data_IF_972643951023
#
_entry.id   IF_972643951023
#
_cell.length_a   1.000
_cell.length_b   1.000
_cell.length_c   1.000
_cell.angle_alpha   90.00
_cell.angle_beta   90.00
_cell.angle_gamma   90.00
#
_symmetry.space_group_name_H-M   'P 1'
#
loop_
_entity.id
_entity.type
_entity.pdbx_description
1 polymer ?
2 polymer ?
#
# COMPACT_ATOMS: atom_id res chain seq x y z
N UNK A 1 5.12 2.26 13.83
CA UNK A 1 3.87 2.37 13.02
C UNK A 1 3.81 3.71 12.30
N UNK A 2 4.69 4.64 12.64
CA UNK A 2 4.74 5.93 11.96
C UNK A 2 5.44 5.84 10.61
N UNK A 3 6.66 5.24 10.52
CA UNK A 3 7.38 5.12 9.24
C UNK A 3 6.66 4.21 8.26
N UNK A 4 5.82 3.32 8.79
CA UNK A 4 4.99 2.46 7.97
C UNK A 4 3.70 2.14 8.72
N UNK A 5 2.56 2.66 8.21
CA UNK A 5 1.22 2.42 8.79
C UNK A 5 0.98 0.94 9.17
N UNK A 6 0.30 0.74 10.30
CA UNK A 6 0.18 -0.60 10.89
C UNK A 6 -1.04 -1.34 10.39
N UNK A 7 -2.08 -0.61 10.03
CA UNK A 7 -3.24 -1.22 9.40
C UNK A 7 -3.06 -1.22 7.89
N UNK A 8 -1.81 -1.27 7.48
CA UNK A 8 -1.43 -0.96 6.13
C UNK A 8 -0.59 -2.08 5.51
N UNK A 9 -0.62 -2.17 4.18
CA UNK A 9 0.06 -3.25 3.45
C UNK A 9 1.03 -2.69 2.42
N UNK A 10 2.16 -3.38 2.24
CA UNK A 10 3.14 -3.00 1.23
C UNK A 10 3.12 -3.97 0.06
N UNK A 11 2.93 -3.44 -1.14
CA UNK A 11 3.10 -4.22 -2.34
C UNK A 11 4.08 -3.51 -3.27
N UNK A 12 5.35 -3.83 -3.12
CA UNK A 12 6.41 -3.16 -3.86
C UNK A 12 6.84 -4.03 -5.05
N UNK A 13 6.58 -3.54 -6.25
CA UNK A 13 6.97 -4.27 -7.45
C UNK A 13 8.26 -3.68 -8.03
N UNK A 14 9.21 -4.56 -8.38
CA UNK A 14 10.50 -4.14 -8.90
C UNK A 14 10.37 -3.40 -10.23
N UNK A 15 9.20 -3.52 -10.85
CA UNK A 15 8.91 -2.86 -12.12
C UNK A 15 8.78 -1.36 -11.93
N UNK A 16 8.61 -0.93 -10.68
CA UNK A 16 8.53 0.49 -10.39
C UNK A 16 7.13 0.94 -10.02
N UNK A 17 6.39 0.08 -9.34
CA UNK A 17 5.07 0.44 -8.86
C UNK A 17 4.96 0.22 -7.36
N UNK A 18 4.92 1.30 -6.60
CA UNK A 18 4.72 1.21 -5.17
C UNK A 18 3.26 1.46 -4.82
N UNK A 19 2.48 0.39 -4.80
CA UNK A 19 1.08 0.51 -4.46
C UNK A 19 0.81 -0.21 -3.16
N UNK A 20 0.02 0.40 -2.32
CA UNK A 20 -0.19 -0.11 -0.99
C UNK A 20 -1.65 -0.48 -0.76
N UNK A 21 -1.88 -1.47 0.11
CA UNK A 21 -3.24 -1.83 0.51
C UNK A 21 -3.59 -1.23 1.88
N UNK A 22 -4.87 -0.94 2.09
CA UNK A 22 -5.38 -0.66 3.41
C UNK A 22 -6.15 -1.87 3.88
N UNK A 23 -5.62 -2.59 4.87
CA UNK A 23 -6.23 -3.85 5.34
C UNK A 23 -7.50 -3.57 6.13
N UNK A 24 -7.78 -2.29 6.36
CA UNK A 24 -8.95 -1.89 7.12
C UNK A 24 -10.14 -1.70 6.17
N UNK A 25 -9.87 -1.05 5.06
CA UNK A 25 -10.91 -0.69 4.11
C UNK A 25 -10.95 -1.67 2.93
N UNK A 26 -9.88 -2.46 2.78
CA UNK A 26 -9.71 -3.36 1.64
C UNK A 26 -9.56 -2.52 0.38
N UNK A 27 -8.96 -1.35 0.55
CA UNK A 27 -8.84 -0.39 -0.54
C UNK A 27 -7.38 -0.22 -0.92
N UNK A 28 -7.12 0.09 -2.18
CA UNK A 28 -5.75 0.23 -2.63
C UNK A 28 -5.36 1.71 -2.78
N UNK A 29 -4.39 2.14 -1.99
CA UNK A 29 -3.95 3.52 -1.98
C UNK A 29 -2.52 3.64 -2.54
N UNK A 30 -2.36 4.36 -3.66
CA UNK A 30 -1.04 4.63 -4.23
C UNK A 30 -0.35 5.78 -3.48
N UNK A 31 -1.12 6.45 -2.63
CA UNK A 31 -0.66 7.65 -1.95
C UNK A 31 0.01 7.32 -0.62
N UNK A 32 1.16 7.94 -0.38
CA UNK A 32 1.84 7.84 0.91
C UNK A 32 0.95 8.36 2.03
N UNK A 33 0.61 7.50 2.98
CA UNK A 33 -0.32 7.83 4.08
C UNK A 33 0.25 8.86 5.05
N UNK A 34 1.55 9.08 4.98
CA UNK A 34 2.20 10.04 5.85
C UNK A 34 2.23 11.44 5.25
N UNK A 35 1.97 11.53 3.94
CA UNK A 35 1.92 12.82 3.27
C UNK A 35 0.57 13.50 3.54
N UNK A 36 -0.44 12.69 3.80
CA UNK A 36 -1.78 13.19 4.09
C UNK A 36 -2.63 12.07 4.67
N UNK B 1 1.91 -8.79 3.95
CA UNK B 1 1.22 -10.01 4.41
C UNK B 1 0.28 -10.54 3.34
N UNK B 2 -0.03 -9.72 2.35
CA UNK B 2 -0.92 -10.11 1.27
C UNK B 2 -0.50 -9.42 -0.02
N UNK B 3 -0.54 -10.15 -1.13
CA UNK B 3 -0.18 -9.58 -2.42
C UNK B 3 -1.39 -9.59 -3.36
N UNK B 4 -1.91 -8.40 -3.69
CA UNK B 4 -3.00 -8.25 -4.64
C UNK B 4 -2.47 -8.08 -6.06
N UNK B 5 -3.11 -7.22 -6.83
CA UNK B 5 -2.64 -6.87 -8.16
C UNK B 5 -2.73 -5.37 -8.35
N UNK B 7 -3.54 -1.85 -9.05
CA UNK B 7 -4.77 -1.18 -9.48
C UNK B 7 -4.68 -0.49 -10.84
N UNK B 8 -3.48 -0.28 -11.36
CA UNK B 8 -3.32 0.38 -12.65
C UNK B 8 -2.48 -0.47 -13.60
N UNK B 9 -2.57 -1.79 -13.45
CA UNK B 9 -1.83 -2.71 -14.31
C UNK B 9 -2.24 -2.56 -15.78
#
# INVERSE_FOLDING_TARGET
DVPLPAGWEMAKTSSGQRYFLNHIDQTTTWQDPRKA
STYPHXPTS
#
